data_IF_561347660675
#
_entry.id   IF_561347660675
#
_cell.length_a   1.000
_cell.length_b   1.000
_cell.length_c   1.000
_cell.angle_alpha   90.00
_cell.angle_beta   90.00
_cell.angle_gamma   90.00
#
_symmetry.space_group_name_H-M   'P 1'
#
loop_
_entity.id
_entity.type
_entity.pdbx_description
1 polymer ?
#
# COMPACT_ATOMS: atom_id res chain seq x y z
N UNK A 1 -12.21 -19.17 -5.97
CA UNK A 1 -13.66 -19.72 -5.44
C UNK A 1 -13.82 -19.73 -3.65
N UNK A 2 -14.86 -20.15 -3.04
CA UNK A 2 -15.05 -20.42 -1.79
C UNK A 2 -14.19 -21.94 -1.62
N UNK A 3 -13.56 -22.07 -0.34
CA UNK A 3 -12.66 -23.04 -0.20
C UNK A 3 -11.63 -23.49 -1.35
N UNK A 4 -11.07 -22.55 -2.54
CA UNK A 4 -10.25 -23.15 -3.46
C UNK A 4 -9.29 -21.74 -3.52
N UNK A 5 -8.31 -22.42 -3.31
CA UNK A 5 -7.20 -20.86 -3.45
C UNK A 5 -5.83 -21.42 -4.94
N UNK A 6 -5.43 -20.56 -5.43
CA UNK A 6 -4.54 -20.58 -6.12
C UNK A 6 -3.27 -20.21 -5.62
N UNK A 7 -2.23 -21.26 -6.31
CA UNK A 7 -1.07 -20.69 -5.70
C UNK A 7 -0.18 -19.46 -6.32
N UNK A 8 -0.66 -19.64 -7.83
CA UNK A 8 -0.22 -18.02 -8.37
C UNK A 8 -1.16 -16.82 -7.84
N UNK A 9 -0.35 -16.30 -7.91
CA UNK A 9 -1.10 -14.36 -7.66
C UNK A 9 -1.31 -14.09 -7.94
N UNK A 10 -0.94 -14.18 -9.42
CA UNK A 10 -1.11 -13.19 -10.86
C UNK A 10 -2.89 -13.48 -10.99
N UNK A 11 -3.40 -12.11 -11.81
CA UNK A 11 -4.68 -12.45 -12.53
C UNK A 11 -4.33 -13.15 -13.58
N UNK A 12 -5.74 -14.03 -13.48
CA UNK A 12 -5.78 -14.95 -14.60
C UNK A 12 -5.34 -14.18 -16.20
N UNK A 13 -4.24 -15.05 -16.89
CA UNK A 13 -3.79 -15.07 -18.55
C UNK A 13 -5.32 -14.38 -19.24
N UNK A 14 -6.66 -14.63 -19.29
CA UNK A 14 -7.58 -15.01 -20.01
C UNK A 14 -8.25 -13.20 -19.82
N UNK A 15 -8.21 -13.02 -18.26
CA UNK A 15 -8.12 -11.22 -18.17
C UNK A 15 -7.42 -9.94 -18.39
N UNK A 16 -5.68 -10.81 -18.16
CA UNK A 16 -5.00 -9.97 -18.85
C UNK A 16 -4.79 -9.42 -20.02
N UNK A 17 -5.58 -10.61 -20.69
CA UNK A 17 -5.44 -10.33 -22.61
C UNK A 17 -6.37 -9.82 -22.73
N UNK A 18 -7.89 -9.44 -21.97
CA UNK A 18 -9.08 -8.42 -22.23
C UNK A 18 -8.58 -7.10 -21.99
N UNK A 19 -8.17 -7.11 -20.60
CA UNK A 19 -7.31 -5.79 -20.12
C UNK A 19 -6.28 -4.95 -20.88
N UNK A 20 -5.43 -5.88 -21.75
CA UNK A 20 -4.53 -5.44 -22.63
C UNK A 20 -5.19 -4.72 -24.67
N UNK A 21 -6.39 -5.61 -24.78
CA UNK A 21 -7.56 -5.55 -26.11
C UNK A 21 -8.09 -4.11 -25.48
N UNK A 22 -8.80 -3.63 -24.28
CA UNK A 22 -9.03 -2.58 -23.77
C UNK A 22 -8.25 -1.16 -23.60
N UNK A 23 -7.38 -1.65 -23.02
CA UNK A 23 -6.19 -0.75 -23.33
C UNK A 23 -5.58 -0.41 -24.54
N UNK A 24 -6.00 -1.33 -25.70
CA UNK A 24 -5.66 -0.52 -26.75
C UNK A 24 -6.72 0.41 -27.75
N UNK A 25 -7.51 0.52 -27.10
CA UNK A 25 -9.26 1.15 -27.48
C UNK A 25 -8.80 2.47 -27.36
N UNK A 26 -8.23 3.32 -26.58
CA UNK A 26 -7.44 4.58 -26.15
C UNK A 26 -8.35 5.15 -25.13
N UNK A 27 -9.07 4.16 -24.77
CA UNK A 27 -9.96 5.16 -23.57
C UNK A 27 -9.87 4.94 -22.38
N UNK A 28 -10.44 5.69 -21.18
CA UNK A 28 -9.50 5.85 -20.14
C UNK A 28 -10.04 3.94 -19.29
N UNK A 29 -9.31 3.54 -18.66
CA UNK A 29 -9.49 2.01 -18.27
C UNK A 29 -8.94 2.32 -16.40
N UNK A 30 -10.54 2.12 -16.13
CA UNK A 30 -10.22 1.50 -14.29
C UNK A 30 -9.96 0.29 -14.11
N UNK A 31 -9.31 -0.57 -13.50
CA UNK A 31 -9.24 -1.66 -12.78
C UNK A 31 -9.99 -1.47 -11.80
N UNK A 32 -10.69 -2.25 -11.80
CA UNK A 32 -11.20 -3.19 -10.44
C UNK A 32 -10.66 -4.75 -9.70
N UNK A 33 -9.72 -4.38 -8.56
CA UNK A 33 -9.40 -5.39 -8.50
C UNK A 33 -10.18 -6.42 -7.26
N UNK A 34 -11.07 -6.97 -7.63
CA UNK A 34 -12.12 -8.34 -6.89
C UNK A 34 -10.83 -9.15 -6.27
N UNK A 35 -10.24 -9.27 -5.26
CA UNK A 35 -9.52 -10.64 -4.78
C UNK A 35 -10.15 -10.51 -2.87
N UNK A 36 -9.63 -12.02 -2.45
CA UNK A 36 -9.54 -12.07 -0.90
C UNK A 36 -8.27 -12.04 -0.38
N UNK A 37 -7.17 -11.83 -1.49
CA UNK A 37 -6.13 -11.68 -0.92
C UNK A 37 -5.09 -11.09 -1.93
N UNK A 38 -3.76 -11.04 -1.48
CA UNK A 38 -2.38 -9.56 -2.16
C UNK A 38 -2.46 -10.39 -3.93
N UNK A 39 -2.53 -9.56 -4.38
CA UNK A 39 -2.69 -10.25 -6.30
C UNK A 39 -1.10 -9.66 -6.47
N UNK A 40 -0.30 -10.08 -7.24
CA UNK A 40 0.73 -9.45 -8.18
C UNK A 40 0.31 -9.01 -9.69
N UNK A 41 0.13 -7.42 -9.38
CA UNK A 41 -0.36 -6.68 -10.06
C UNK A 41 0.94 -5.99 -11.06
N UNK A 42 2.17 -6.46 -11.17
CA UNK A 42 2.93 -5.62 -11.19
C UNK A 42 2.97 -5.41 -12.87
N UNK A 43 2.27 -5.91 -13.92
CA UNK A 43 1.97 -5.81 -15.28
C UNK A 43 0.78 -4.68 -15.43
N UNK A 44 -0.32 -4.36 -14.40
CA UNK A 44 -1.38 -3.74 -14.05
C UNK A 44 -0.83 -2.22 -13.63
N UNK A 45 0.10 -2.26 -12.80
CA UNK A 45 0.51 -0.76 -12.24
C UNK A 45 1.05 -0.41 -13.75
N UNK A 46 2.36 -0.74 -14.59
CA UNK A 46 2.92 -0.58 -15.61
C UNK A 46 2.05 -0.12 -16.65
N UNK A 47 0.70 -0.57 -16.93
CA UNK A 47 -0.18 -0.50 -18.03
C UNK A 47 -1.48 0.32 -18.37
N UNK A 48 -1.96 0.07 -16.90
CA UNK A 48 -3.38 0.29 -16.40
C UNK A 48 -3.02 1.96 -15.56
N UNK A 49 -3.97 2.81 -16.32
CA UNK A 49 -3.71 4.39 -15.44
C UNK A 49 -4.69 4.56 -14.21
N UNK A 50 -5.33 3.14 -13.70
CA UNK A 50 -6.16 3.60 -12.40
C UNK A 50 -6.23 2.04 -12.16
N UNK A 51 -6.24 2.27 -11.06
CA UNK A 51 -5.99 0.04 -10.32
C UNK A 51 -6.96 0.97 -8.61
N UNK A 52 -8.03 0.35 -8.69
CA UNK A 52 -8.67 0.68 -6.92
C UNK A 52 -8.93 -1.29 -6.50
N UNK A 53 -8.23 -0.98 -5.67
CA UNK A 53 -8.38 -2.55 -4.62
C UNK A 53 -9.40 -2.75 -4.05
N UNK A 54 -10.30 -3.51 -4.03
CA UNK A 54 -11.79 -3.64 -3.81
C UNK A 54 -12.07 -4.56 -2.65
N UNK A 55 -11.32 -5.58 -3.02
CA UNK A 55 -11.39 -6.44 -1.91
C UNK A 55 -12.81 -7.19 -2.28
N UNK A 56 -13.41 -7.48 -1.11
CA UNK A 56 -14.97 -7.77 -1.05
C UNK A 56 -15.66 -6.80 -0.52
N UNK A 57 -16.76 -6.41 -1.39
CA UNK A 57 -17.97 -5.67 -1.13
C UNK A 57 -19.03 -5.84 -0.25
N UNK A 58 -19.61 -5.29 0.49
CA UNK A 58 -21.05 -5.87 0.97
C UNK A 58 -21.97 -5.59 -0.08
N UNK A 59 -23.51 -5.44 0.09
CA UNK A 59 -24.90 -5.23 -0.28
C UNK A 59 -24.53 -3.84 -0.91
N UNK A 60 -23.86 -3.14 -0.72
CA UNK A 60 -23.66 -1.24 -0.93
C UNK A 60 -22.74 -1.21 -1.90
N UNK A 61 -21.47 -1.72 -2.17
CA UNK A 61 -20.91 -1.80 -2.73
C UNK A 61 -21.06 -1.08 -4.43
N UNK A 62 -21.52 -1.38 -4.73
CA UNK A 62 -21.90 -0.77 -6.25
C UNK A 62 -22.14 0.52 -5.94
N UNK A 63 -22.49 1.22 -4.83
CA UNK A 63 -22.85 2.48 -5.28
C UNK A 63 -21.78 3.37 -4.36
N UNK A 64 -21.01 2.25 -3.70
CA UNK A 64 -19.79 2.97 -3.01
C UNK A 64 -18.52 3.13 -4.22
N UNK A 65 -18.65 2.33 -5.06
CA UNK A 65 -17.21 2.16 -5.78
C UNK A 65 -18.14 3.24 -7.09
N UNK A 66 -19.63 3.83 -7.51
CA UNK A 66 -19.55 4.64 -8.05
C UNK A 66 -19.60 5.98 -7.45
N UNK A 67 -19.80 5.98 -6.40
CA UNK A 67 -19.37 7.64 -5.63
C UNK A 67 -17.79 7.78 -5.76
N UNK A 68 -17.19 6.42 -5.58
CA UNK A 68 -15.63 6.84 -5.22
C UNK A 68 -14.91 6.94 -7.29
N UNK A 69 -15.92 5.86 -8.29
CA UNK A 69 -15.26 6.50 -9.56
C UNK A 69 -15.41 7.55 -9.83
N UNK A 70 -16.32 7.90 -10.02
CA UNK A 70 -16.88 9.35 -10.21
C UNK A 70 -17.00 10.76 -9.67
N UNK A 71 -16.18 10.41 -8.19
CA UNK A 71 -15.73 11.78 -7.63
C UNK A 71 -16.84 12.37 -6.80
N UNK A 72 -17.83 11.75 -6.40
CA UNK A 72 -18.52 12.15 -4.98
C UNK A 72 -18.12 11.89 -3.85
N UNK A 73 -16.66 11.10 -3.79
CA UNK A 73 -16.23 11.03 -2.59
C UNK A 73 -14.93 10.34 -2.83
N UNK A 74 -13.63 11.01 -2.18
CA UNK A 74 -12.76 10.69 -2.21
C UNK A 74 -12.12 8.86 -1.62
N UNK A 75 -11.26 8.79 -2.56
CA UNK A 75 -10.99 7.48 -1.66
C UNK A 75 -9.78 7.68 -0.08
N UNK A 76 -10.77 6.90 0.30
CA UNK A 76 -9.71 7.13 2.17
C UNK A 76 -9.04 5.74 2.46
N UNK A 77 -9.92 4.39 1.88
CA UNK A 77 -8.97 3.34 2.38
C UNK A 77 -7.24 3.07 2.02
N UNK A 78 -6.85 2.78 2.99
CA UNK A 78 -5.37 2.23 3.06
C UNK A 78 -5.21 0.72 2.75
N UNK A 79 -4.25 0.28 2.05
CA UNK A 79 -4.10 -1.38 2.03
C UNK A 79 -4.17 -1.60 3.75
N UNK A 80 -4.45 -3.19 3.69
CA UNK A 80 -4.52 -4.15 5.37
C UNK A 80 -2.81 -4.65 4.53
N UNK A 81 -1.99 -5.05 3.86
CA UNK A 81 -1.50 -5.86 3.56
C UNK A 81 -0.38 -5.48 2.47
N UNK A 82 0.71 -5.88 2.49
CA UNK A 82 1.80 -5.64 1.47
C UNK A 82 0.99 -6.66 0.21
N UNK A 83 1.59 -5.71 -0.80
CA UNK A 83 1.47 -6.46 -2.65
C UNK A 83 2.89 -6.86 -2.47
N UNK A 84 2.65 -7.96 -3.01
CA UNK A 84 4.68 -8.15 -3.91
C UNK A 84 4.20 -8.23 -5.45
N UNK A 85 5.60 -7.99 -5.52
CA UNK A 85 6.12 -7.56 -7.25
C UNK A 85 5.91 -9.06 -8.40
N UNK A 86 6.04 -10.23 -7.24
CA UNK A 86 5.98 -11.50 -7.71
C UNK A 86 6.07 -12.77 -6.93
N UNK A 87 5.03 -13.81 -7.00
CA UNK A 87 4.72 -14.74 -6.27
C UNK A 87 6.01 -15.44 -5.61
N UNK A 88 6.88 -15.25 -6.20
CA UNK A 88 8.55 -15.73 -5.30
C UNK A 88 9.05 -14.72 -3.99
N UNK A 89 8.30 -13.30 -4.30
CA UNK A 89 8.75 -12.89 -2.95
C UNK A 89 7.70 -13.16 -1.46
N UNK A 90 6.68 -13.67 -1.61
CA UNK A 90 5.77 -14.58 0.01
C UNK A 90 6.83 -15.47 0.48
N UNK A 91 6.29 -15.35 1.98
CA UNK A 91 5.99 -14.25 2.69
C UNK A 91 6.25 -13.10 2.55
N UNK A 92 6.02 -12.12 2.52
CA UNK A 92 6.20 -10.21 2.38
C UNK A 92 5.34 -9.41 3.55
N UNK A 93 5.88 -9.72 4.73
CA UNK A 93 5.65 -8.90 6.03
C UNK A 93 6.04 -7.68 6.25
N UNK A 94 4.84 -6.62 6.20
CA UNK A 94 5.23 -5.65 6.53
C UNK A 94 6.27 -4.92 7.62
N UNK A 95 6.56 -5.68 8.49
CA UNK A 95 6.98 -5.44 9.94
C UNK A 95 8.74 -6.49 9.99
N UNK A 96 8.82 -6.87 8.99
CA UNK A 96 10.25 -8.20 8.95
C UNK A 96 11.45 -7.24 9.91
N UNK A 97 11.76 -7.83 10.33
CA UNK A 97 12.94 -7.48 10.74
C UNK A 97 14.55 -7.20 9.78
N UNK A 98 15.21 -6.20 9.97
CA UNK A 98 16.19 -6.70 9.15
C UNK A 98 17.27 -7.59 8.94
N UNK A 99 17.55 -8.30 7.92
CA UNK A 99 18.37 -9.47 7.99
C UNK A 99 19.95 -8.86 8.59
N UNK A 100 20.85 -9.39 8.94
CA UNK A 100 22.16 -8.97 9.32
C UNK A 100 23.11 -8.54 8.38
N UNK A 101 22.40 -8.31 6.92
CA UNK A 101 22.79 -7.56 5.52
C UNK A 101 21.93 -7.17 5.34
N UNK A 102 21.49 -6.03 5.50
CA UNK A 102 20.00 -5.40 4.44
C UNK A 102 20.97 -4.75 3.84
N UNK A 103 20.08 -5.01 2.26
CA UNK A 103 20.01 -3.78 1.53
C UNK A 103 20.14 -2.37 1.83
N UNK A 104 20.88 -1.13 1.23
CA UNK A 104 20.78 0.18 1.84
C UNK A 104 18.78 0.81 1.36
N UNK A 105 18.62 -0.10 0.35
CA UNK A 105 17.47 0.50 -0.24
C UNK A 105 16.18 -0.95 -0.81
N UNK A 106 15.47 -1.24 0.10
CA UNK A 106 14.51 -2.09 -0.41
C UNK A 106 13.86 -2.05 -1.87
N UNK A 107 14.52 -0.36 -2.55
CA UNK A 107 13.63 -0.99 -4.13
C UNK A 107 14.81 -1.42 -5.17
N UNK A 108 16.53 -1.46 -4.65
CA UNK A 108 17.18 -1.79 -5.28
C UNK A 108 17.06 -3.13 -5.92
N UNK A 109 17.65 -3.40 -6.86
CA UNK A 109 17.42 -4.62 -7.60
C UNK A 109 18.52 -5.46 -7.13
N UNK A 110 19.21 -5.17 -7.21
CA UNK A 110 20.87 -6.31 -6.47
C UNK A 110 21.56 -5.17 -5.59
N UNK A 111 22.40 -5.61 -4.43
CA UNK A 111 23.66 -4.84 -3.84
C UNK A 111 24.44 -6.33 -3.72
N UNK A 112 25.85 -6.01 -3.94
CA UNK A 112 26.40 -6.98 -3.46
C UNK A 112 27.05 -7.48 -1.88
N UNK A 113 27.13 -8.61 -1.83
CA UNK A 113 26.67 -8.90 -0.51
C UNK A 113 25.72 -8.39 0.42
N UNK A 114 24.48 -8.38 0.03
CA UNK A 114 23.63 -7.80 0.85
C UNK A 114 22.49 -9.07 0.51
N UNK A 115 21.82 -9.03 1.40
CA UNK A 115 20.16 -10.23 1.60
C UNK A 115 19.31 -9.53 0.63
N UNK A 116 19.63 -10.32 -1.01
CA UNK A 116 18.80 -9.51 -2.06
C UNK A 116 18.22 -10.56 -3.01
N UNK A 117 16.91 -10.29 -3.46
CA UNK A 117 16.53 -11.05 -4.72
C UNK A 117 17.77 -10.56 -5.54
N UNK A 118 17.69 -11.44 -6.55
CA UNK A 118 18.11 -11.31 -7.98
C UNK A 118 17.37 -10.67 -9.16
N UNK A 119 16.47 -10.82 -9.37
CA UNK A 119 15.39 -10.81 -10.74
C UNK A 119 14.40 -9.77 -9.84
N UNK A 120 13.97 -9.12 -8.82
CA UNK A 120 13.36 -8.41 -8.31
C UNK A 120 14.10 -7.93 -6.30
N UNK A 121 13.35 -6.17 -6.94
CA UNK A 121 14.00 -5.74 -5.62
C UNK A 121 13.45 -6.15 -4.25
N UNK A 122 13.59 -6.12 -3.33
CA UNK A 122 13.10 -6.42 -1.85
C UNK A 122 11.70 -6.25 -1.41
N UNK A 123 11.84 -4.68 -1.40
CA UNK A 123 10.40 -3.97 -1.34
C UNK A 123 9.26 -4.13 -2.65
N UNK A 124 8.14 -4.27 -1.47
CA UNK A 124 6.21 -4.70 -1.88
C UNK A 124 6.22 -3.60 -3.54
N UNK A 125 5.47 -4.02 -4.38
CA UNK A 125 4.90 -3.34 -5.27
C UNK A 125 3.87 -2.40 -4.89
N UNK A 126 3.57 -2.45 -3.64
CA UNK A 126 2.85 -1.91 -2.73
C UNK A 126 2.70 -2.17 -1.43
N UNK A 127 3.37 -1.03 -0.50
CA UNK A 127 3.41 -1.30 1.11
C UNK A 127 2.44 -1.60 1.34
N UNK A 128 2.17 -2.02 2.83
CA UNK A 128 1.57 -1.74 3.73
C UNK A 128 0.82 -0.19 4.07
N UNK A 129 -0.35 -0.53 4.29
CA UNK A 129 -0.82 1.85 4.62
C UNK A 129 -0.71 2.16 3.55
N UNK A 130 -0.53 1.94 2.25
CA UNK A 130 -0.78 2.74 0.64
C UNK A 130 -2.39 2.88 0.19
N UNK A 131 -2.02 3.75 -0.23
CA UNK A 131 -3.91 4.50 -1.17
C UNK A 131 -3.47 5.92 -1.43
N UNK A 132 -3.76 6.26 -2.27
CA UNK A 132 -3.69 7.71 -2.90
C UNK A 132 -4.97 7.96 -2.67
N UNK A 133 -5.28 9.32 -2.88
CA UNK A 133 -6.41 10.07 -2.71
C UNK A 133 -6.37 11.53 -3.80
N UNK A 134 -7.72 11.52 -3.48
CA UNK A 134 -7.73 12.55 -4.67
C UNK A 134 -7.62 14.38 -3.94
N UNK A 135 -7.18 14.14 -3.01
CA UNK A 135 -6.52 15.71 -2.54
C UNK A 135 -5.19 15.44 -1.75
N UNK A 136 -4.64 16.09 -1.33
CA UNK A 136 -3.35 16.17 -0.74
C UNK A 136 -3.52 16.65 0.54
N UNK A 137 -2.48 15.81 1.45
CA UNK A 137 -2.47 16.30 3.10
C UNK A 137 -1.11 16.67 3.47
N UNK A 138 -1.41 17.95 3.91
CA UNK A 138 -0.03 18.28 4.15
C UNK A 138 0.69 18.21 5.99
N UNK A 139 1.09 17.67 6.51
CA UNK A 139 1.58 17.61 7.77
C UNK A 139 2.32 18.84 8.52
N UNK A 140 2.41 19.34 9.64
CA UNK A 140 3.21 20.46 9.79
C UNK A 140 3.16 20.54 11.42
N UNK A 141 3.86 21.60 12.12
CA UNK A 141 3.84 21.47 13.65
C UNK A 141 3.70 20.53 14.42
N UNK A 142 4.62 19.51 14.04
CA UNK A 142 4.39 18.07 14.61
C UNK A 142 5.01 18.94 16.27
N UNK A 143 4.53 18.67 16.80
CA UNK A 143 4.72 18.83 18.63
C UNK A 143 4.64 17.46 19.80
N UNK A 144 5.26 17.41 20.76
CA UNK A 144 4.90 16.65 21.47
C UNK A 144 4.96 17.13 22.97
N UNK A 145 4.22 17.01 23.97
CA UNK A 145 4.38 17.44 25.00
C UNK A 145 3.74 17.21 26.27
N UNK A 146 4.38 16.59 27.33
CA UNK A 146 3.96 16.08 28.85
C UNK A 146 3.64 17.57 29.57
N UNK A 147 2.58 17.37 30.79
CA UNK A 147 1.58 18.26 31.01
C UNK A 147 2.31 18.35 32.26
N UNK A 148 3.44 17.25 32.97
CA UNK A 148 4.31 17.34 33.97
C UNK A 148 5.56 17.97 34.08
N UNK A 149 5.96 18.19 33.29
CA UNK A 149 7.81 18.48 32.82
C UNK A 149 8.32 19.72 32.47
N UNK A 150 7.39 20.55 31.74
CA UNK A 150 7.57 21.60 31.61
C UNK A 150 8.96 21.60 30.26
N UNK A 151 8.69 20.26 29.61
CA UNK A 151 9.83 19.85 28.32
C UNK A 151 9.25 20.43 27.22
N UNK A 152 10.38 20.91 26.65
CA UNK A 152 10.46 21.83 25.09
C UNK A 152 10.40 20.66 24.31
N UNK A 153 9.89 20.42 22.78
CA UNK A 153 10.16 19.82 21.71
C UNK A 153 11.59 19.21 21.54
N UNK A 154 12.54 19.43 21.95
CA UNK A 154 14.09 19.45 22.15
C UNK A 154 14.76 18.29 23.33
N UNK A 155 14.26 18.23 23.98
CA UNK A 155 14.68 17.16 25.44
C UNK A 155 13.41 16.25 26.11
N UNK A 156 12.55 15.73 25.19
CA UNK A 156 11.77 14.18 25.59
C UNK A 156 12.61 12.94 25.41
N UNK A 157 13.33 12.97 25.73
CA UNK A 157 14.60 12.15 25.72
C UNK A 157 14.38 10.66 26.64
N UNK A 158 13.44 10.55 27.39
CA UNK A 158 12.90 9.31 28.39
C UNK A 158 12.00 9.65 28.53
N UNK A 159 11.19 8.24 28.34
CA UNK A 159 9.48 7.75 28.82
C UNK A 159 9.60 7.53 30.21
N UNK A 160 9.01 8.09 31.34
CA UNK A 160 8.38 7.77 32.78
C UNK A 160 7.16 7.10 32.42
N UNK A 161 7.16 5.35 32.91
CA UNK A 161 5.80 5.01 33.03
C UNK A 161 4.31 5.69 33.69
N UNK A 162 3.65 5.72 33.61
CA UNK A 162 2.38 6.56 34.11
C UNK A 162 2.22 8.18 33.64
N UNK A 163 3.22 8.70 32.93
CA UNK A 163 3.02 9.75 32.17
C UNK A 163 2.49 9.74 31.04
N UNK A 164 1.51 11.07 30.73
CA UNK A 164 0.65 11.31 29.79
C UNK A 164 1.50 11.75 28.46
N UNK A 165 1.62 11.50 27.51
CA UNK A 165 2.83 12.33 26.77
C UNK A 165 0.87 12.94 25.72
N UNK A 166 1.32 14.37 25.26
CA UNK A 166 0.29 14.73 24.15
C UNK A 166 1.22 14.79 22.76
N UNK A 167 0.98 14.11 21.94
CA UNK A 167 1.04 14.64 20.68
C UNK A 167 0.41 15.70 19.65
N UNK A 168 0.35 16.62 18.70
CA UNK A 168 0.13 17.26 18.14
C UNK A 168 0.37 17.24 16.98
N UNK A 169 -0.53 17.87 15.77
CA UNK A 169 0.26 18.24 14.48
C UNK A 169 -1.25 18.48 13.81
N UNK A 170 -0.55 19.80 12.58
CA UNK A 170 -1.60 20.05 11.79
C UNK A 170 -1.44 19.72 10.71
N UNK A 171 -2.73 19.33 10.65
CA UNK A 171 -3.06 18.64 8.85
C UNK A 171 -3.74 19.73 8.31
N UNK A 172 -3.67 20.07 6.63
CA UNK A 172 -3.98 20.82 6.11
C UNK A 172 -4.31 20.02 4.91
N UNK A 173 -5.86 20.30 4.13
CA UNK A 173 -6.45 19.87 2.87
C UNK A 173 -5.71 21.11 2.06
#
# INVERSE_FOLDING_TARGET
>A
GECGSRTNLEMPDVQRELLAELLKTGKPVVLLNFAGRPTVLTWEKAHVPAIMNVWFGGSEMGDALCDVIFGDKSPSGKLTTSMPKTTGQEPLYYNHQNTGRPVADDNEKFAKFASNCLDVSNGPLYPFGYGLSYTYFSYSNFRLSSQEAGISNEEATEWQDGKKITASVTVKN
#
